data_IF_124717890914
#
_entry.id   IF_124717890914
#
_cell.length_a   1.000
_cell.length_b   1.000
_cell.length_c   1.000
_cell.angle_alpha   90.00
_cell.angle_beta   90.00
_cell.angle_gamma   90.00
#
_symmetry.space_group_name_H-M   'P 1'
#
loop_
_entity.id
_entity.type
_entity.pdbx_description
1 polymer ?
#
# COMPACT_ATOMS: atom_id res chain seq x y z
N UNK A 1 -17.89 16.51 18.57
CA UNK A 1 -16.59 16.31 19.90
C UNK A 1 -15.77 17.77 19.02
N UNK A 2 -15.16 18.02 19.86
CA UNK A 2 -14.18 19.26 19.96
C UNK A 2 -13.04 19.24 20.79
N UNK A 3 -11.93 19.36 19.83
CA UNK A 3 -10.38 19.20 21.12
C UNK A 3 -9.92 20.50 20.52
N UNK A 4 -8.67 20.16 21.10
CA UNK A 4 -7.53 21.62 20.94
C UNK A 4 -7.66 22.16 19.79
N UNK A 5 -7.10 21.30 18.45
CA UNK A 5 -7.02 21.84 16.99
C UNK A 5 -8.15 21.68 16.50
N UNK A 6 -9.20 20.49 16.60
CA UNK A 6 -10.25 19.97 15.66
C UNK A 6 -11.29 20.13 16.41
N UNK A 7 -12.38 20.54 15.65
CA UNK A 7 -14.06 19.87 15.96
C UNK A 7 -14.19 19.02 14.89
N UNK A 8 -15.07 17.45 15.20
CA UNK A 8 -15.43 16.76 14.53
C UNK A 8 -17.12 16.94 14.37
N UNK A 9 -17.90 16.56 13.44
CA UNK A 9 -19.71 16.02 13.48
C UNK A 9 -19.26 15.18 12.90
N UNK A 10 -20.39 14.11 13.11
CA UNK A 10 -21.01 12.80 12.80
C UNK A 10 -22.17 13.26 12.16
N UNK A 11 -22.49 13.09 10.85
CA UNK A 11 -23.93 13.09 10.43
C UNK A 11 -24.18 11.93 10.23
N UNK A 12 -25.47 11.57 11.02
CA UNK A 12 -26.36 9.94 11.39
C UNK A 12 -27.06 9.93 10.12
N UNK A 13 -27.20 10.75 9.07
CA UNK A 13 -28.07 10.40 8.58
C UNK A 13 -27.47 9.63 7.18
N UNK A 14 -26.44 10.10 6.99
CA UNK A 14 -25.58 9.56 5.75
C UNK A 14 -24.10 8.98 6.15
N UNK A 15 -23.68 8.70 7.58
CA UNK A 15 -22.83 8.43 8.29
C UNK A 15 -21.17 9.33 7.65
N UNK A 16 -21.41 10.37 7.32
CA UNK A 16 -20.08 11.33 7.12
C UNK A 16 -19.89 11.62 8.67
N UNK A 17 -18.25 12.19 7.87
CA UNK A 17 -17.74 13.27 9.57
C UNK A 17 -17.62 14.72 8.53
N UNK A 18 -17.60 15.54 9.18
CA UNK A 18 -17.34 16.84 8.83
C UNK A 18 -15.82 17.33 9.96
N UNK A 19 -14.60 17.67 9.48
CA UNK A 19 -14.06 18.09 10.45
C UNK A 19 -13.57 19.94 10.46
N UNK A 20 -13.43 20.47 10.95
CA UNK A 20 -13.34 21.75 11.41
C UNK A 20 -11.97 21.84 11.83
N UNK A 21 -10.66 22.29 11.03
CA UNK A 21 -9.35 22.85 11.86
C UNK A 21 -8.98 24.38 12.14
N UNK A 22 -9.52 24.25 13.62
CA UNK A 22 -9.64 25.55 14.26
C UNK A 22 -8.43 26.71 14.12
N UNK A 23 -7.27 26.01 13.76
CA UNK A 23 -6.40 26.96 13.46
C UNK A 23 -6.34 27.68 12.35
N UNK A 24 -7.05 27.69 11.37
CA UNK A 24 -7.09 28.05 10.26
C UNK A 24 -8.65 28.09 9.52
N UNK A 25 -9.96 27.86 10.55
CA UNK A 25 -11.34 27.76 10.18
C UNK A 25 -11.87 26.89 8.76
N UNK A 26 -10.39 26.03 8.37
CA UNK A 26 -10.94 24.98 6.94
C UNK A 26 -12.12 23.99 7.74
N UNK A 27 -13.07 23.70 6.36
CA UNK A 27 -13.73 22.83 6.74
C UNK A 27 -13.80 21.92 5.97
N UNK A 28 -13.54 20.79 5.98
CA UNK A 28 -13.59 19.18 5.35
C UNK A 28 -14.76 18.45 5.47
N UNK A 29 -15.26 17.98 4.48
CA UNK A 29 -16.59 17.25 4.12
C UNK A 29 -16.09 15.68 3.56
N UNK A 30 -16.96 14.61 4.20
CA UNK A 30 -17.20 13.55 3.37
C UNK A 30 -18.32 13.25 2.35
N UNK A 31 -18.11 12.94 1.12
CA UNK A 31 -19.45 12.70 0.63
C UNK A 31 -19.98 11.07 -0.10
N UNK A 32 -20.47 10.92 0.12
CA UNK A 32 -21.33 9.46 -0.53
C UNK A 32 -21.69 9.05 -1.86
N UNK A 33 -21.86 9.88 -2.34
CA UNK A 33 -22.86 9.43 -4.06
C UNK A 33 -22.22 8.33 -4.34
N UNK A 34 -21.25 7.82 -4.56
CA UNK A 34 -20.76 6.87 -5.44
C UNK A 34 -20.17 5.71 -4.77
N UNK A 35 -20.59 5.38 -3.80
CA UNK A 35 -20.17 5.05 -2.29
C UNK A 35 -21.03 3.72 -1.62
N UNK A 36 -20.77 2.14 -1.40
CA UNK A 36 -22.09 1.60 -0.72
C UNK A 36 -22.82 2.53 0.01
N UNK A 37 -23.87 2.62 0.70
CA UNK A 37 -24.50 3.13 1.63
C UNK A 37 -24.29 2.83 2.97
N UNK A 38 -23.59 3.67 4.18
CA UNK A 38 -23.51 2.94 5.61
C UNK A 38 -25.65 3.25 6.35
N UNK A 39 -25.46 2.34 6.49
CA UNK A 39 -26.50 2.88 8.35
C UNK A 39 -25.97 3.01 9.47
N UNK A 40 -26.45 4.15 10.08
CA UNK A 40 -25.97 3.92 11.19
C UNK A 40 -27.02 3.36 12.74
N UNK A 41 -26.55 2.63 13.13
CA UNK A 41 -27.41 1.94 13.76
C UNK A 41 -27.24 2.32 15.65
N UNK A 42 -26.20 2.84 16.14
CA UNK A 42 -26.30 3.48 17.43
C UNK A 42 -24.68 4.79 17.34
N UNK A 43 -24.84 6.01 17.99
CA UNK A 43 -23.89 6.87 18.40
C UNK A 43 -23.53 6.68 19.72
N UNK A 44 -22.55 6.46 19.91
CA UNK A 44 -22.23 6.88 21.43
C UNK A 44 -20.84 7.76 21.57
N UNK A 45 -20.98 8.80 22.88
CA UNK A 45 -19.39 9.38 22.87
C UNK A 45 -18.69 9.42 24.12
N UNK A 46 -17.66 8.98 24.21
CA UNK A 46 -16.90 9.02 25.52
C UNK A 46 -15.67 9.78 25.37
N UNK A 47 -15.42 10.94 26.24
CA UNK A 47 -14.60 11.37 25.96
C UNK A 47 -13.71 12.03 25.19
N UNK A 48 -12.85 11.78 24.40
CA UNK A 48 -12.46 12.57 22.51
C UNK A 48 -12.36 11.89 21.79
N UNK A 49 -13.62 10.68 21.84
CA UNK A 49 -13.83 9.59 21.25
C UNK A 49 -15.25 8.90 20.92
N UNK A 50 -15.71 9.48 19.57
CA UNK A 50 -17.06 8.75 19.22
C UNK A 50 -16.76 7.41 18.57
N UNK A 51 -18.03 6.86 19.31
CA UNK A 51 -18.16 5.05 18.60
C UNK A 51 -19.36 4.96 18.15
N UNK A 52 -19.20 4.31 16.72
CA UNK A 52 -20.68 3.99 16.02
C UNK A 52 -20.62 3.00 15.22
N UNK A 53 -21.97 2.53 15.67
CA UNK A 53 -22.05 1.20 15.11
C UNK A 53 -23.09 1.16 14.37
N UNK A 54 -22.32 0.71 12.94
CA UNK A 54 -22.68 0.64 11.57
C UNK A 54 -23.12 -0.48 10.70
N UNK A 55 -23.77 -0.42 9.57
CA UNK A 55 -23.89 -1.69 8.54
C UNK A 55 -23.78 -1.17 7.31
N UNK A 56 -22.85 -1.99 6.70
CA UNK A 56 -22.98 -1.47 4.93
C UNK A 56 -22.53 -2.99 4.72
N UNK A 57 -24.07 -3.11 3.41
CA UNK A 57 -24.02 -4.46 2.66
C UNK A 57 -23.66 -5.78 3.00
N UNK A 58 -24.81 -5.69 4.51
CA UNK A 58 -24.67 -7.01 5.56
C UNK A 58 -23.42 -7.07 6.01
N UNK A 59 -22.99 -6.10 6.35
CA UNK A 59 -21.70 -6.36 7.51
C UNK A 59 -21.97 -5.08 8.60
N UNK A 60 -22.12 -5.62 9.85
CA UNK A 60 -22.12 -5.44 10.73
C UNK A 60 -20.79 -4.91 11.62
N UNK A 61 -20.13 -3.78 11.82
CA UNK A 61 -19.00 -2.98 12.54
C UNK A 61 -18.98 -2.16 12.93
N UNK A 62 -18.40 -1.98 14.16
CA UNK A 62 -18.09 -0.63 15.07
C UNK A 62 -17.04 0.37 14.26
N UNK A 63 -17.13 1.60 14.26
CA UNK A 63 -16.16 2.80 13.96
C UNK A 63 -15.79 3.59 15.04
N UNK A 64 -14.37 4.16 15.07
CA UNK A 64 -14.21 4.84 16.31
C UNK A 64 -13.92 6.26 15.51
N UNK A 65 -14.08 7.33 16.43
CA UNK A 65 -12.89 8.50 15.72
C UNK A 65 -12.67 8.94 16.90
N UNK A 66 -11.54 8.89 16.96
CA UNK A 66 -11.20 9.75 18.62
C UNK A 66 -9.85 10.90 17.56
N UNK A 67 -10.19 12.08 18.58
CA UNK A 67 -9.15 13.38 18.65
C UNK A 67 -7.91 13.26 18.85
N UNK A 68 -6.74 13.51 18.29
CA UNK A 68 -5.77 13.61 18.50
C UNK A 68 -5.78 15.14 19.20
N UNK A 69 -5.30 15.43 20.80
CA UNK A 69 -5.10 16.51 21.10
C UNK A 69 -3.61 17.12 20.80
N UNK A 70 -2.68 16.13 20.68
CA UNK A 70 -1.53 16.13 20.45
C UNK A 70 -0.69 16.87 18.88
N UNK A 71 -1.55 15.79 18.31
CA UNK A 71 -1.62 16.18 16.87
C UNK A 71 -2.59 16.83 16.17
N UNK A 72 -2.55 17.42 15.55
CA UNK A 72 -3.93 17.71 14.69
C UNK A 72 -4.51 16.84 13.54
N UNK A 73 -5.17 15.59 14.02
CA UNK A 73 -5.52 14.96 13.72
C UNK A 73 -6.52 13.60 14.29
N UNK A 74 -7.40 12.51 13.72
CA UNK A 74 -8.71 11.76 14.01
C UNK A 74 -8.27 10.66 13.64
N UNK A 75 -7.66 9.81 15.01
CA UNK A 75 -7.68 8.60 14.67
C UNK A 75 -8.72 7.58 14.68
N UNK A 76 -9.04 6.83 13.70
CA UNK A 76 -9.91 6.08 13.25
C UNK A 76 -9.82 4.31 13.15
N UNK A 77 -10.77 3.59 14.05
CA UNK A 77 -10.45 2.29 14.52
C UNK A 77 -11.87 2.20 13.66
N UNK A 78 -11.99 0.53 12.40
CA UNK A 78 -12.96 -0.38 12.24
C UNK A 78 -12.73 -1.57 13.01
N UNK A 79 -14.37 -1.95 13.78
CA UNK A 79 -13.90 -3.32 14.20
C UNK A 79 -15.12 -3.85 14.17
N UNK A 80 -14.53 -5.56 13.89
CA UNK A 80 -16.05 -6.21 14.08
C UNK A 80 -15.44 -7.84 14.65
N UNK A 81 -15.98 -8.53 15.17
CA UNK A 81 -15.76 -10.27 15.54
C UNK A 81 -14.62 -10.64 14.53
N UNK A 82 -13.70 -11.28 14.61
CA UNK A 82 -12.69 -11.68 13.62
C UNK A 82 -12.96 -12.74 12.71
N UNK A 83 -14.47 -13.66 12.66
CA UNK A 83 -14.68 -14.29 12.28
C UNK A 83 -16.18 -13.88 11.00
N UNK A 84 -16.14 -12.56 11.68
CA UNK A 84 -17.22 -12.10 10.42
C UNK A 84 -16.82 -12.08 8.89
N UNK A 85 -18.09 -12.14 8.04
CA UNK A 85 -17.68 -12.57 6.70
C UNK A 85 -17.11 -11.44 6.19
N UNK A 86 -16.18 -10.90 5.39
CA UNK A 86 -16.13 -9.77 4.61
C UNK A 86 -15.18 -9.65 3.33
N UNK A 87 -16.14 -9.45 2.46
CA UNK A 87 -15.81 -9.23 0.95
C UNK A 87 -15.20 -8.01 0.52
N UNK A 88 -16.19 -6.66 1.23
CA UNK A 88 -15.00 -5.93 0.47
C UNK A 88 -16.06 -4.91 1.65
N UNK A 89 -15.53 -3.60 2.05
CA UNK A 89 -16.34 -2.49 3.26
C UNK A 89 -15.15 -0.99 2.48
N UNK A 90 -16.25 -0.12 1.83
CA UNK A 90 -15.68 1.05 1.86
C UNK A 90 -16.18 2.40 2.82
N UNK A 91 -15.54 2.19 3.82
CA UNK A 91 -16.01 3.67 5.24
C UNK A 91 -14.49 3.81 5.56
N UNK A 92 -14.52 4.90 6.19
CA UNK A 92 -15.36 6.09 6.43
C UNK A 92 -14.88 6.58 4.74
N UNK A 93 -16.14 7.51 4.41
CA UNK A 93 -16.10 7.98 3.41
C UNK A 93 -15.28 8.89 2.81
N UNK A 94 -15.03 9.19 1.86
CA UNK A 94 -13.79 10.16 1.48
C UNK A 94 -14.03 11.58 1.29
N UNK A 95 -12.61 12.33 1.95
CA UNK A 95 -13.34 13.79 1.67
C UNK A 95 -13.03 14.53 0.35
N UNK A 96 -13.87 15.65 0.32
CA UNK A 96 -14.16 16.04 -1.18
C UNK A 96 -13.05 17.54 -0.92
N UNK A 97 -12.12 18.17 -1.27
CA UNK A 97 -11.46 19.49 -1.18
C UNK A 97 -12.33 20.15 -2.13
N UNK A 98 -13.01 21.28 -2.51
CA UNK A 98 -13.37 22.06 -3.55
C UNK A 98 -12.83 23.55 -3.70
N UNK A 99 -12.40 24.15 -4.82
CA UNK A 99 -11.58 24.76 -5.43
C UNK A 99 -10.58 25.12 -6.53
N UNK A 100 -10.09 26.31 -7.18
CA UNK A 100 -9.46 25.86 -8.13
C UNK A 100 -8.00 25.40 -8.21
N UNK A 101 -7.31 25.36 -7.13
CA UNK A 101 -6.07 25.42 -5.97
C UNK A 101 -6.21 24.33 -5.66
N UNK A 102 -7.11 23.26 -5.16
CA UNK A 102 -7.66 22.02 -4.78
C UNK A 102 -6.99 20.85 -5.37
N UNK A 103 -6.32 19.85 -4.96
CA UNK A 103 -5.31 18.90 -5.53
C UNK A 103 -5.54 17.60 -4.54
N UNK A 104 -5.74 16.28 -5.57
CA UNK A 104 -5.60 14.99 -4.45
C UNK A 104 -4.34 14.76 -4.86
N UNK A 105 -3.77 14.47 -3.62
CA UNK A 105 -2.18 14.04 -3.57
C UNK A 105 -2.02 12.24 -3.19
N UNK A 106 -1.68 12.14 -4.63
CA UNK A 106 -2.00 10.04 -4.39
C UNK A 106 -0.53 9.54 -4.60
N UNK A 107 0.45 8.73 -4.18
CA UNK A 107 1.41 8.05 -4.23
C UNK A 107 1.52 6.91 -4.95
N UNK A 108 0.88 7.68 -6.31
CA UNK A 108 1.01 6.09 -7.73
C UNK A 108 2.32 6.44 -7.90
N UNK A 109 2.79 5.01 -7.88
CA UNK A 109 4.29 5.34 -8.26
C UNK A 109 5.58 5.83 -7.87
N UNK A 110 5.87 6.63 -8.16
CA UNK A 110 6.70 8.51 -7.39
C UNK A 110 5.80 9.00 -7.46
N UNK A 111 4.57 9.55 -7.56
CA UNK A 111 3.39 10.20 -7.14
C UNK A 111 2.55 11.15 -7.99
N UNK A 112 1.15 11.99 -7.76
CA UNK A 112 0.97 12.05 -8.74
C UNK A 112 0.38 13.19 -7.76
N UNK A 113 -0.02 14.79 -8.22
CA UNK A 113 -0.88 15.82 -7.95
C UNK A 113 -2.15 15.94 -9.12
N UNK A 114 -3.23 16.09 -8.77
CA UNK A 114 -4.02 16.11 -9.91
C UNK A 114 -5.56 16.82 -9.31
N UNK A 115 -5.22 17.93 -10.18
CA UNK A 115 -6.09 18.89 -10.24
C UNK A 115 -7.75 18.48 -9.75
N UNK A 116 -8.51 19.23 -8.51
CA UNK A 116 -9.64 18.71 -7.83
C UNK A 116 -11.25 18.71 -9.61
N UNK A 117 -10.67 19.91 -10.16
CA UNK A 117 -11.77 19.85 -11.32
C UNK A 117 -10.99 19.44 -12.93
N UNK A 118 -10.21 18.39 -12.41
CA UNK A 118 -10.26 17.35 -13.49
C UNK A 118 -11.12 16.43 -13.71
N UNK A 119 -11.23 15.84 -14.84
CA UNK A 119 -12.01 14.84 -15.10
C UNK A 119 -11.08 13.89 -15.68
N UNK A 120 -10.85 12.43 -14.79
CA UNK A 120 -9.97 11.87 -14.70
C UNK A 120 -10.60 10.50 -16.01
N UNK A 121 -11.99 10.59 -15.84
CA UNK A 121 -12.59 10.35 -17.04
C UNK A 121 -12.30 10.27 -18.60
N UNK A 122 -11.89 11.29 -18.96
CA UNK A 122 -11.54 11.59 -20.29
C UNK A 122 -10.47 11.22 -20.59
N UNK A 123 -9.20 10.95 -19.73
CA UNK A 123 -8.24 10.88 -19.84
C UNK A 123 -7.74 9.73 -20.99
N UNK A 124 -6.96 9.55 -21.90
CA UNK A 124 -6.52 8.20 -22.48
C UNK A 124 -6.35 6.87 -21.67
N UNK A 125 -7.08 6.13 -22.43
CA UNK A 125 -7.61 4.36 -21.84
C UNK A 125 -6.07 4.16 -21.13
N UNK A 126 -5.18 4.24 -21.31
CA UNK A 126 -4.05 3.70 -20.66
C UNK A 126 -3.72 4.21 -19.66
N UNK A 127 -4.20 5.44 -19.06
CA UNK A 127 -3.63 6.42 -18.13
C UNK A 127 -5.05 6.09 -17.24
N UNK A 128 -6.39 5.99 -17.40
CA UNK A 128 -7.46 5.79 -17.10
C UNK A 128 -7.33 4.21 -15.95
N UNK A 129 -6.56 3.14 -17.17
CA UNK A 129 -6.08 1.83 -16.24
C UNK A 129 -5.00 2.01 -15.08
N UNK A 130 -4.47 3.35 -14.57
CA UNK A 130 -3.86 3.61 -13.66
C UNK A 130 -4.46 4.14 -12.96
N UNK A 131 -5.85 3.94 -13.24
CA UNK A 131 -6.81 5.16 -11.55
C UNK A 131 -7.70 3.66 -10.84
N UNK A 132 -7.98 2.32 -12.31
CA UNK A 132 -8.97 1.62 -11.31
C UNK A 132 -8.19 0.54 -11.06
N UNK A 133 -6.88 0.43 -10.83
CA UNK A 133 -6.60 -0.99 -10.66
C UNK A 133 -4.71 -1.02 -9.88
N UNK A 134 -4.69 0.07 -9.29
CA UNK A 134 -3.55 0.51 -8.21
C UNK A 134 -3.07 -0.20 -7.26
N UNK A 135 -2.14 -0.95 -7.51
CA UNK A 135 -1.41 -1.44 -6.05
C UNK A 135 -0.98 0.49 -5.67
N UNK A 136 -0.77 0.32 -3.68
CA UNK A 136 -0.48 1.79 -3.34
C UNK A 136 1.11 1.36 -3.24
N UNK A 137 2.04 2.35 -3.38
CA UNK A 137 3.37 2.38 -3.02
C UNK A 137 3.88 2.68 -2.00
N UNK A 138 2.92 3.57 -1.56
CA UNK A 138 2.99 4.22 0.36
C UNK A 138 1.23 4.08 0.54
N UNK A 139 1.07 3.71 1.78
CA UNK A 139 -0.57 3.70 2.50
C UNK A 139 -1.25 4.89 2.59
N UNK A 140 -1.14 5.93 1.87
CA UNK A 140 -1.78 6.95 2.46
C UNK A 140 -2.23 7.62 1.41
N UNK A 141 -3.11 8.84 1.37
CA UNK A 141 -2.93 9.22 0.26
C UNK A 141 -3.78 11.17 1.30
N UNK A 142 -3.92 12.44 -0.07
CA UNK A 142 -4.40 13.16 0.84
C UNK A 142 -5.01 14.09 -0.15
N UNK A 143 -5.39 15.01 0.07
CA UNK A 143 -5.97 16.11 -0.51
C UNK A 143 -5.23 17.42 -0.03
N UNK A 144 -4.44 18.36 -0.76
CA UNK A 144 -4.41 19.68 -0.54
C UNK A 144 -4.93 21.36 -1.42
N UNK A 145 -5.14 22.19 -0.60
CA UNK A 145 -5.58 23.46 -1.49
C UNK A 145 -3.80 23.80 -1.97
N UNK A 146 -3.32 24.03 -2.64
CA UNK A 146 -2.22 24.31 -3.18
C UNK A 146 -1.60 26.04 -3.29
N UNK A 147 -2.79 26.65 -2.77
CA UNK A 147 -2.44 27.83 -2.73
C UNK A 147 -1.88 28.77 -1.57
N UNK A 148 -2.46 27.85 -0.33
CA UNK A 148 -1.77 28.06 0.80
C UNK A 148 -1.15 26.74 1.73
N UNK A 149 -1.28 25.27 0.96
CA UNK A 149 -0.63 24.54 1.62
C UNK A 149 -1.84 23.75 2.62
N UNK A 150 -2.95 24.03 2.37
CA UNK A 150 -3.59 23.51 3.48
C UNK A 150 -4.30 22.35 2.87
N UNK A 151 -4.53 20.87 4.22
CA UNK A 151 -5.56 19.68 3.64
C UNK A 151 -5.45 18.55 4.47
N UNK A 152 -5.29 17.51 3.83
CA UNK A 152 -6.11 16.35 5.28
C UNK A 152 -5.23 15.19 4.13
N UNK A 153 -4.51 14.41 5.12
CA UNK A 153 -4.01 13.38 4.59
C UNK A 153 -4.31 12.37 5.32
N UNK A 154 -4.70 11.10 4.15
CA UNK A 154 -5.67 9.74 4.82
C UNK A 154 -4.40 8.46 4.95
N UNK A 155 -3.80 8.81 6.21
CA UNK A 155 -2.97 7.31 6.54
C UNK A 155 -3.55 6.09 6.86
N UNK A 156 -3.13 4.99 6.10
CA UNK A 156 -3.43 3.62 6.71
C UNK A 156 -2.22 2.81 7.80
N UNK A 157 -2.84 2.75 8.74
CA UNK A 157 -2.08 2.36 9.79
C UNK A 157 -1.93 0.74 9.97
N UNK A 158 -2.69 0.09 9.21
CA UNK A 158 -2.80 -1.58 8.82
C UNK A 158 -3.47 -1.72 7.17
N UNK A 159 -2.19 -1.73 6.15
CA UNK A 159 -2.67 -1.62 5.39
C UNK A 159 -2.54 -3.33 4.75
N UNK A 160 -2.78 -3.92 5.01
CA UNK A 160 -2.57 -5.33 4.69
C UNK A 160 -3.61 -6.24 3.97
N UNK A 161 -5.18 -5.87 4.19
CA UNK A 161 -6.20 -6.36 3.43
C UNK A 161 -7.01 -4.95 3.01
N UNK A 162 -6.30 -4.26 2.22
CA UNK A 162 -7.09 -3.03 0.89
C UNK A 162 -6.33 -2.49 0.16
N UNK A 163 -7.52 -1.94 -1.09
CA UNK A 163 -6.93 -1.12 -1.63
C UNK A 163 -7.52 0.10 -1.85
N UNK A 164 -7.24 1.49 -2.50
CA UNK A 164 -7.95 2.25 -2.62
C UNK A 164 -8.99 2.25 -4.06
N UNK A 165 -10.04 2.90 -3.81
CA UNK A 165 -10.73 2.80 -5.12
C UNK A 165 -10.90 4.18 -5.24
N UNK A 166 -10.99 4.67 -6.53
CA UNK A 166 -11.28 6.28 -6.89
C UNK A 166 -12.26 6.26 -8.15
N UNK A 167 -12.36 7.48 -7.31
CA UNK A 167 -13.75 8.29 -8.26
C UNK A 167 -13.11 9.44 -9.62
N UNK A 168 -13.68 8.90 -10.72
CA UNK A 168 -12.68 10.24 -11.71
C UNK A 168 -13.78 11.33 -12.01
N UNK A 169 -14.23 12.15 -11.22
CA UNK A 169 -15.28 13.15 -11.09
C UNK A 169 -15.63 13.60 -9.90
N UNK A 170 -15.50 14.22 -8.81
CA UNK A 170 -14.04 14.91 -9.00
C UNK A 170 -13.27 13.80 -8.51
N UNK A 171 -11.78 14.04 -8.91
CA UNK A 171 -10.70 12.60 -8.33
C UNK A 171 -10.62 12.68 -7.09
N UNK A 172 -11.09 11.76 -6.35
CA UNK A 172 -11.38 10.95 -5.32
C UNK A 172 -10.66 9.81 -5.11
N UNK A 173 -10.11 9.43 -3.53
CA UNK A 173 -9.54 7.76 -3.45
C UNK A 173 -10.52 8.06 -1.82
N UNK A 174 -11.02 6.72 -2.01
CA UNK A 174 -11.70 6.16 -0.37
C UNK A 174 -10.69 4.66 -0.60
N UNK A 175 -10.67 4.42 0.84
CA UNK A 175 -10.14 3.09 1.53
C UNK A 175 -11.36 1.56 1.03
N UNK A 176 -10.92 1.18 0.44
CA UNK A 176 -11.85 -0.40 0.75
C UNK A 176 -11.02 -1.16 1.05
N UNK A 177 -11.68 -1.65 2.37
CA UNK A 177 -10.93 -2.80 3.14
C UNK A 177 -11.51 -3.94 2.53
N UNK A 178 -11.00 -5.12 2.24
CA UNK A 178 -11.08 -6.42 1.99
C UNK A 178 -10.91 -7.76 3.13
N UNK A 179 -11.28 -8.94 3.67
CA UNK A 179 -11.44 -9.74 4.32
C UNK A 179 -9.71 -10.24 3.97
N UNK A 180 -9.39 -10.74 5.08
CA UNK A 180 -8.02 -11.48 5.25
C UNK A 180 -8.90 -13.00 5.08
N UNK A 181 -8.63 -13.87 4.20
CA UNK A 181 -9.26 -14.93 3.70
C UNK A 181 -11.06 -15.14 4.05
N UNK A 182 -11.78 -13.71 3.25
CA UNK A 182 -13.02 -13.50 3.39
C UNK A 182 -13.45 -13.39 4.41
N UNK A 183 -12.94 -12.91 5.74
CA UNK A 183 -13.12 -12.70 7.04
C UNK A 183 -12.48 -11.33 7.69
N UNK A 184 -12.75 -10.81 8.80
CA UNK A 184 -12.66 -9.00 8.82
C UNK A 184 -11.58 -9.27 9.66
N UNK A 185 -11.27 -10.73 10.55
CA UNK A 185 -9.91 -11.10 11.10
C UNK A 185 -8.91 -10.11 12.11
N UNK A 186 -9.25 -8.81 11.71
CA UNK A 186 -8.44 -7.86 13.00
C UNK A 186 -9.09 -6.45 12.90
N UNK A 187 -8.78 -5.72 13.16
CA UNK A 187 -9.11 -4.10 13.38
C UNK A 187 -8.48 -3.27 12.35
N UNK A 188 -9.55 -2.50 11.36
CA UNK A 188 -8.89 -2.19 10.46
C UNK A 188 -8.53 -0.30 11.11
N UNK A 189 -6.91 0.41 10.55
CA UNK A 189 -6.55 1.38 11.54
C UNK A 189 -6.25 2.39 10.41
N UNK A 190 -6.73 3.82 10.59
CA UNK A 190 -6.09 4.63 9.92
C UNK A 190 -5.94 6.26 10.44
N UNK A 191 -5.84 6.88 9.93
CA UNK A 191 -5.24 8.54 10.85
C UNK A 191 -5.90 9.39 9.42
N UNK A 192 -6.85 10.66 9.84
CA UNK A 192 -6.87 11.73 9.05
C UNK A 192 -5.76 12.95 9.98
N UNK A 193 -4.76 13.46 9.18
CA UNK A 193 -4.10 14.64 9.63
C UNK A 193 -3.96 15.47 8.78
N UNK A 194 -4.38 16.91 9.34
CA UNK A 194 -4.63 18.18 8.69
C UNK A 194 -3.50 18.98 9.19
N UNK A 195 -3.16 19.91 7.88
CA UNK A 195 -2.14 20.85 7.66
C UNK A 195 -3.12 21.77 7.30
N UNK A 196 -2.06 22.78 7.86
CA UNK A 196 -2.58 24.46 7.82
C UNK A 196 -1.43 25.04 6.68
N UNK A 197 -0.71 24.43 6.20
CA UNK A 197 0.33 24.67 5.12
C UNK A 197 1.20 23.36 5.04
N UNK A 198 2.04 23.96 3.74
CA UNK A 198 3.03 22.75 3.44
C UNK A 198 2.81 22.04 2.30
N UNK A 199 1.13 21.47 2.23
CA UNK A 199 1.13 20.78 0.79
C UNK A 199 1.51 19.64 0.68
N UNK A 200 1.77 18.93 -0.29
CA UNK A 200 1.78 17.88 -0.55
C UNK A 200 3.45 17.12 -0.12
N UNK A 201 4.53 18.40 0.48
CA UNK A 201 5.68 17.75 0.69
C UNK A 201 5.70 18.18 2.47
N UNK A 202 4.63 18.69 2.86
CA UNK A 202 4.29 18.58 4.80
C UNK A 202 3.23 16.72 4.64
N UNK A 203 3.00 16.11 3.62
CA UNK A 203 2.42 15.03 3.81
C UNK A 203 3.30 13.39 3.75
N UNK A 204 4.35 14.23 2.86
CA UNK A 204 5.08 13.73 2.36
C UNK A 204 6.63 13.37 4.05
N UNK A 205 6.39 14.31 4.21
CA UNK A 205 7.59 14.77 5.58
C UNK A 205 6.68 13.48 6.82
N UNK A 206 5.16 13.92 6.92
CA UNK A 206 4.74 12.99 8.29
C UNK A 206 4.55 11.63 7.83
N UNK A 207 4.58 11.24 6.76
CA UNK A 207 4.46 9.87 6.59
C UNK A 207 5.74 9.21 6.23
N UNK A 208 7.07 9.82 6.19
CA UNK A 208 8.37 9.62 6.60
C UNK A 208 8.64 9.36 8.58
N UNK A 209 7.95 10.61 8.99
CA UNK A 209 7.79 10.71 10.16
C UNK A 209 7.29 9.34 11.67
N UNK A 210 6.31 9.28 10.30
CA UNK A 210 5.29 7.68 10.89
C UNK A 210 6.54 6.28 10.62
N UNK A 211 7.02 6.23 9.73
CA UNK A 211 8.02 5.37 9.25
C UNK A 211 9.11 5.50 10.39
N UNK A 212 9.53 6.31 10.97
CA UNK A 212 10.44 6.13 11.71
C UNK A 212 10.09 5.76 12.79
N UNK A 213 8.69 6.45 13.35
CA UNK A 213 8.12 5.89 14.90
C UNK A 213 7.48 4.31 15.12
N UNK A 214 7.37 3.91 13.59
CA UNK A 214 7.36 2.51 13.73
C UNK A 214 8.18 1.38 13.42
N UNK A 215 9.55 2.17 13.00
CA UNK A 215 11.09 1.87 13.22
C UNK A 215 11.19 1.19 11.37
N UNK A 216 10.16 1.07 10.31
CA UNK A 216 10.16 1.13 9.20
C UNK A 216 11.19 1.79 8.18
N UNK A 217 11.61 2.86 8.56
CA UNK A 217 12.35 4.04 7.92
C UNK A 217 14.00 3.66 7.81
N UNK A 218 14.69 2.98 6.84
CA UNK A 218 15.92 2.44 7.24
C UNK A 218 16.81 3.48 5.93
N UNK A 219 17.68 4.42 6.48
CA UNK A 219 18.57 5.00 5.39
C UNK A 219 19.42 4.29 4.82
N UNK A 220 20.06 4.61 3.53
CA UNK A 220 20.92 4.23 2.83
C UNK A 220 22.43 3.46 3.75
N UNK A 221 22.85 4.66 4.48
CA UNK A 221 23.71 4.65 5.26
C UNK A 221 24.13 3.76 6.47
N UNK A 222 22.76 3.16 7.02
CA UNK A 222 22.43 2.17 7.58
C UNK A 222 22.27 0.87 6.74
N UNK A 223 21.80 0.74 5.26
CA UNK A 223 21.73 -0.19 4.81
C UNK A 223 23.59 -0.47 4.91
N UNK A 224 24.72 0.51 4.62
CA UNK A 224 25.99 0.22 4.05
C UNK A 224 26.44 -0.96 5.21
N UNK A 225 26.51 0.20 6.54
CA UNK A 225 26.97 -0.40 7.56
C UNK A 225 26.80 -1.82 7.67
N UNK A 226 25.77 -2.65 7.22
CA UNK A 226 25.28 -4.12 7.42
C UNK A 226 26.06 -4.86 6.01
N UNK A 227 25.71 -3.97 4.75
CA UNK A 227 26.65 -4.58 3.08
C UNK A 227 27.22 -3.14 2.82
N UNK A 228 28.62 -3.37 2.83
CA UNK A 228 29.24 -2.00 2.13
C UNK A 228 29.33 -2.05 1.01
N UNK A 229 29.21 -2.99 0.59
CA UNK A 229 28.91 -2.57 -1.24
C UNK A 229 27.58 -1.93 -1.72
N UNK A 230 27.25 -1.49 -0.59
CA UNK A 230 25.92 -0.29 -1.21
C UNK A 230 26.36 0.64 -1.89
N UNK A 231 27.90 1.14 -1.13
CA UNK A 231 29.10 2.47 -1.39
C UNK A 231 29.26 2.13 -2.78
N UNK A 232 28.92 1.34 -3.46
CA UNK A 232 29.09 1.18 -4.99
C UNK A 232 27.95 1.87 -5.97
N UNK A 233 26.81 1.91 -5.39
CA UNK A 233 25.51 2.22 -5.87
C UNK A 233 25.53 3.72 -5.99
N UNK A 234 25.59 4.63 -5.66
CA UNK A 234 26.16 5.97 -5.84
C UNK A 234 26.38 6.49 -7.27
N UNK A 235 26.15 6.97 -8.09
CA UNK A 235 26.52 7.04 -9.35
C UNK A 235 26.76 5.93 -9.87
N UNK A 236 26.23 4.93 -9.85
CA UNK A 236 26.44 3.38 -10.64
C UNK A 236 25.37 3.83 -11.60
N UNK A 237 25.47 3.54 -13.02
CA UNK A 237 24.45 3.37 -14.05
C UNK A 237 23.96 1.98 -13.81
N UNK A 238 22.47 1.97 -14.29
CA UNK A 238 21.98 0.81 -14.15
C UNK A 238 21.54 0.04 -15.64
N UNK A 239 22.22 -0.97 -15.99
CA UNK A 239 22.48 -1.42 -17.46
C UNK A 239 21.81 -3.23 -17.42
N UNK A 240 20.64 -2.69 -18.10
CA UNK A 240 19.67 -4.03 -18.55
C UNK A 240 20.31 -4.76 -19.89
N UNK A 241 21.28 -5.45 -19.66
CA UNK A 241 22.33 -6.14 -20.30
C UNK A 241 23.14 -6.95 -19.88
N UNK A 242 22.01 -8.84 -20.22
CA UNK A 242 22.58 -9.89 -19.18
C UNK A 242 24.00 -10.11 -19.95
N UNK A 243 24.77 -9.79 -21.19
CA UNK A 243 26.26 -10.04 -21.26
C UNK A 243 26.53 -8.96 -21.95
N UNK A 244 27.51 -8.93 -21.10
CA UNK A 244 28.44 -7.85 -21.21
C UNK A 244 30.03 -8.84 -21.82
N UNK A 245 30.11 -8.37 -22.96
CA UNK A 245 31.81 -8.63 -23.73
C UNK A 245 32.66 -7.77 -22.85
N UNK A 246 34.04 -8.17 -23.21
CA UNK A 246 35.12 -7.70 -22.60
C UNK A 246 35.33 -6.48 -23.34
N UNK A 247 34.73 -6.26 -24.98
CA UNK A 247 35.44 -4.78 -25.36
C UNK A 247 33.77 -4.43 -24.98
N UNK A 248 32.81 -4.87 -24.84
CA UNK A 248 32.13 -3.32 -24.03
C UNK A 248 31.91 -2.84 -23.06
N UNK A 249 32.67 -3.58 -21.70
CA UNK A 249 33.26 -3.12 -20.62
C UNK A 249 34.37 -1.92 -21.16
N UNK A 250 35.52 -2.80 -21.69
CA UNK A 250 36.59 -1.63 -22.40
C UNK A 250 36.15 -0.51 -22.29
N UNK A 251 34.91 -0.13 -23.88
CA UNK A 251 34.42 0.86 -24.21
C UNK A 251 33.80 1.62 -23.30
N UNK A 252 32.91 0.93 -22.45
CA UNK A 252 32.42 2.16 -20.42
C UNK A 252 33.63 2.24 -19.94
N UNK A 253 34.28 2.05 -19.60
CA UNK A 253 35.83 2.57 -19.04
C UNK A 253 36.32 3.40 -19.81
N UNK A 254 36.73 3.23 -20.91
CA UNK A 254 37.31 4.27 -22.21
C UNK A 254 36.14 5.84 -22.08
N UNK A 255 35.14 5.44 -22.18
CA UNK A 255 34.05 6.54 -21.91
C UNK A 255 34.01 7.28 -20.36
N UNK A 256 34.58 6.83 -19.53
CA UNK A 256 34.64 7.12 -18.26
C UNK A 256 33.27 7.13 -17.33
N UNK A 257 32.61 5.67 -17.36
CA UNK A 257 32.18 4.99 -16.78
C UNK A 257 33.15 4.38 -15.76
N UNK A 258 32.98 4.51 -14.15
CA UNK A 258 33.45 3.82 -13.06
C UNK A 258 32.59 3.18 -12.40
N UNK A 259 31.13 3.16 -12.60
CA UNK A 259 30.18 2.49 -11.71
C UNK A 259 29.13 1.97 -12.60
N UNK A 260 28.40 -0.02 -12.36
CA UNK A 260 27.69 -0.19 -13.22
C UNK A 260 26.97 -1.21 -12.36
N UNK A 261 26.04 -0.93 -12.30
CA UNK A 261 24.70 -1.93 -11.89
C UNK A 261 24.41 -2.51 -12.56
N UNK A 262 24.42 -4.47 -13.26
CA UNK A 262 24.62 -4.69 -14.46
C UNK A 262 23.10 -5.60 -13.81
N UNK A 263 22.07 -5.40 -14.13
CA UNK A 263 20.60 -6.13 -14.45
C UNK A 263 20.52 -7.04 -15.62
N UNK A 264 20.38 -8.62 -15.22
CA UNK A 264 20.33 -9.50 -16.51
C UNK A 264 20.55 -10.93 -15.94
N UNK A 265 19.96 -11.80 -16.33
CA UNK A 265 19.58 -12.96 -16.02
C UNK A 265 18.44 -13.81 -16.56
N UNK A 266 18.06 -13.69 -17.32
CA UNK A 266 16.89 -14.12 -18.29
C UNK A 266 17.55 -15.34 -18.94
N UNK A 267 17.17 -16.60 -19.00
CA UNK A 267 17.78 -17.74 -19.86
C UNK A 267 16.53 -17.67 -21.22
N UNK A 268 17.06 -16.67 -21.99
CA UNK A 268 16.05 -16.33 -23.48
C UNK A 268 17.08 -16.48 -24.26
N UNK A 269 17.85 -16.69 -25.06
CA UNK A 269 18.32 -15.78 -25.91
C UNK A 269 18.33 -16.60 -27.10
N UNK A 270 18.03 -16.29 -28.82
CA UNK A 270 17.52 -16.65 -29.64
C UNK A 270 18.49 -18.33 -29.52
N UNK A 271 19.55 -18.70 -29.13
CA UNK A 271 20.15 -19.96 -29.00
C UNK A 271 19.32 -21.40 -27.69
N UNK A 272 19.02 -20.26 -26.84
CA UNK A 272 18.57 -20.74 -25.77
C UNK A 272 16.50 -21.15 -26.26
N UNK A 273 16.19 -20.80 -26.83
CA UNK A 273 14.44 -20.33 -27.61
C UNK A 273 14.98 -21.74 -28.84
N UNK A 274 15.86 -21.69 -29.14
CA UNK A 274 16.01 -22.61 -30.62
C UNK A 274 16.02 -24.25 -29.63
N UNK A 275 16.65 -24.54 -28.21
CA UNK A 275 15.93 -25.38 -27.63
C UNK A 275 14.70 -26.13 -27.31
N UNK A 276 14.08 -25.13 -27.16
CA UNK A 276 12.65 -24.89 -26.37
C UNK A 276 11.97 -26.09 -27.67
N UNK A 277 11.46 -27.32 -27.19
CA UNK A 277 10.90 -28.36 -27.89
C UNK A 277 9.15 -27.54 -28.50
N UNK A 278 9.05 -27.61 -29.84
CA UNK A 278 7.67 -27.14 -30.22
C UNK A 278 6.43 -27.78 -29.78
N UNK A 279 6.70 -28.98 -29.94
CA UNK A 279 5.55 -30.05 -28.79
C UNK A 279 5.08 -29.52 -27.71
N UNK A 280 3.82 -29.27 -27.74
CA UNK A 280 3.32 -29.07 -26.66
C UNK A 280 4.09 -30.16 -25.16
N UNK A 281 3.72 -31.38 -25.44
CA UNK A 281 3.83 -32.52 -24.64
C UNK A 281 5.55 -32.33 -23.63
N UNK A 282 6.35 -32.51 -24.90
CA UNK A 282 7.88 -32.37 -25.12
C UNK A 282 8.51 -31.03 -24.20
N UNK A 283 7.15 -29.95 -24.72
CA UNK A 283 7.79 -28.68 -23.98
C UNK A 283 7.44 -28.39 -22.65
N UNK A 284 6.23 -29.18 -21.96
CA UNK A 284 5.77 -28.87 -20.83
C UNK A 284 6.94 -30.54 -19.87
N UNK A 285 6.82 -31.45 -20.45
CA UNK A 285 8.04 -32.22 -20.35
C UNK A 285 10.19 -31.85 -19.84
N UNK A 286 10.06 -30.91 -21.09
CA UNK A 286 11.16 -30.23 -20.83
C UNK A 286 11.32 -29.23 -19.76
N UNK A 287 10.32 -28.42 -19.57
CA UNK A 287 10.20 -27.31 -18.37
C UNK A 287 10.58 -27.88 -17.26
N UNK A 288 9.71 -29.28 -17.03
CA UNK A 288 9.78 -29.69 -15.21
C UNK A 288 10.91 -30.33 -14.90
N UNK A 289 11.74 -30.79 -15.82
CA UNK A 289 13.14 -30.69 -15.63
C UNK A 289 13.96 -29.80 -15.23
N UNK A 290 13.63 -28.85 -15.61
CA UNK A 290 14.68 -27.74 -15.55
C UNK A 290 13.74 -26.37 -14.60
N UNK A 291 13.09 -27.54 -13.25
CA UNK A 291 12.67 -26.75 -11.64
C UNK A 291 13.66 -26.81 -11.21
N UNK A 292 15.42 -26.75 -11.15
CA UNK A 292 16.71 -27.21 -10.46
C UNK A 292 16.42 -25.91 -9.71
N UNK A 293 16.18 -25.08 -9.72
CA UNK A 293 16.11 -23.76 -8.95
C UNK A 293 15.28 -24.08 -7.48
N UNK A 294 13.94 -24.68 -7.87
CA UNK A 294 13.08 -24.62 -7.08
C UNK A 294 13.38 -26.38 -5.79
N UNK A 295 14.10 -26.98 -6.42
CA UNK A 295 14.76 -28.50 -6.01
C UNK A 295 16.18 -27.76 -5.44
N UNK A 296 16.89 -26.98 -5.86
CA UNK A 296 17.87 -26.26 -4.93
C UNK A 296 17.41 -25.89 -3.66
N UNK A 297 16.42 -24.95 -3.84
CA UNK A 297 15.53 -24.60 -2.80
C UNK A 297 15.24 -25.40 -1.59
N UNK A 298 14.57 -26.48 -2.14
CA UNK A 298 14.22 -27.57 -1.12
C UNK A 298 15.09 -28.54 -0.66
N UNK A 299 16.39 -28.12 -1.02
CA UNK A 299 17.44 -29.04 -0.36
C UNK A 299 18.53 -28.44 0.59
N UNK A 300 18.98 -27.11 0.15
CA UNK A 300 19.11 -25.59 0.70
C UNK A 300 18.37 -25.46 1.83
N UNK A 301 17.43 -25.69 2.15
CA UNK A 301 16.49 -25.50 3.45
C UNK A 301 15.89 -26.27 3.91
N UNK A 302 16.32 -27.87 3.87
CA UNK A 302 15.48 -29.35 4.11
C UNK A 302 15.63 -29.01 5.68
N UNK A 303 15.90 -28.30 6.69
CA UNK A 303 16.29 -28.30 8.20
C UNK A 303 14.68 -27.16 8.70
N UNK A 304 14.80 -26.35 7.53
CA UNK A 304 13.67 -25.58 7.82
C UNK A 304 12.12 -26.11 7.26
N UNK A 305 12.11 -26.82 5.90
CA UNK A 305 11.03 -27.90 5.64
C UNK A 305 10.87 -28.74 6.64
N UNK A 306 12.02 -29.32 7.37
CA UNK A 306 11.36 -30.57 8.19
C UNK A 306 10.77 -29.82 9.70
N UNK A 307 11.46 -28.80 10.10
CA UNK A 307 10.65 -28.11 11.30
C UNK A 307 9.64 -27.57 11.32
N UNK A 308 8.77 -27.40 9.90
CA UNK A 308 7.79 -26.74 8.94
C UNK A 308 6.68 -28.07 9.48
N UNK A 309 7.17 -28.89 8.24
CA UNK A 309 5.93 -30.31 7.50
C UNK A 309 6.23 -31.67 8.96
N UNK A 310 7.10 -31.37 9.47
CA UNK A 310 7.53 -33.07 10.43
C UNK A 310 8.60 -33.57 9.34
N UNK A 311 9.47 -34.65 10.16
CA UNK A 311 10.94 -35.40 9.33
C UNK A 311 9.90 -36.02 8.15
N UNK A 312 9.18 -36.17 8.18
CA UNK A 312 8.02 -37.24 7.03
C UNK A 312 8.08 -36.75 6.25
N UNK A 313 7.16 -35.53 6.06
CA UNK A 313 6.71 -34.37 4.51
C UNK A 313 7.91 -33.67 4.40
N UNK A 314 8.20 -33.09 5.38
CA UNK A 314 9.86 -31.97 5.24
C UNK A 314 10.65 -32.93 4.48
N UNK A 315 11.08 -34.44 4.74
CA UNK A 315 12.26 -34.97 3.93
C UNK A 315 11.54 -35.54 2.19
N UNK A 316 10.51 -35.33 2.16
CA UNK A 316 9.67 -35.32 0.86
C UNK A 316 9.65 -34.67 0.04
N UNK A 317 9.87 -33.41 0.16
CA UNK A 317 9.02 -32.84 -0.28
C UNK A 317 10.54 -32.06 -1.28
N UNK A 318 10.08 -31.82 -2.64
CA UNK A 318 11.03 -32.05 -4.22
C UNK A 318 11.49 -30.34 -4.65
N UNK A 319 10.33 -29.78 -4.08
CA UNK A 319 10.65 -28.09 -5.01
C UNK A 319 9.84 -27.70 -3.67
N UNK A 320 10.78 -26.79 -3.34
CA UNK A 320 10.22 -25.46 -2.19
C UNK A 320 9.92 -23.89 -3.31
N UNK A 321 9.25 -23.22 -2.90
CA UNK A 321 9.63 -21.88 -3.43
C UNK A 321 9.20 -20.61 -2.35
N UNK A 322 10.22 -19.93 -2.33
CA UNK A 322 10.18 -18.99 -0.92
C UNK A 322 9.17 -17.72 -1.72
N UNK A 323 8.30 -17.59 -0.75
CA UNK A 323 8.03 -15.92 -1.19
C UNK A 323 8.06 -14.81 -0.22
N UNK A 324 8.55 -13.74 -0.82
CA UNK A 324 8.92 -12.46 0.35
C UNK A 324 7.77 -12.27 0.78
N UNK A 325 7.43 -12.45 2.45
CA UNK A 325 6.01 -11.47 3.12
C UNK A 325 6.93 -10.13 2.28
N UNK A 326 5.93 -9.20 1.71
CA UNK A 326 5.67 -7.77 1.42
C UNK A 326 5.81 -7.51 2.90
N UNK A 327 6.73 -6.15 2.73
CA UNK A 327 6.93 -5.09 4.35
C UNK A 327 5.17 -5.12 4.95
N UNK A 328 4.20 -4.44 3.68
CA UNK A 328 2.64 -4.16 3.89
C UNK A 328 2.27 -5.18 4.35
N UNK A 329 2.70 -6.83 3.83
CA UNK A 329 2.08 -7.84 4.12
C UNK A 329 1.79 -7.85 6.06
N UNK A 330 0.74 -8.22 6.96
CA UNK A 330 0.62 -8.90 8.29
C UNK A 330 1.79 -9.78 8.56
N UNK A 331 2.39 -9.59 9.52
CA UNK A 331 3.48 -10.21 9.84
C UNK A 331 2.44 -11.23 10.49
N UNK A 332 2.13 -12.56 10.66
CA UNK A 332 1.94 -13.32 11.17
C UNK A 332 2.74 -13.91 12.34
N UNK A 333 2.60 -14.21 13.38
CA UNK A 333 2.86 -15.07 14.34
C UNK A 333 2.09 -16.20 14.54
N UNK A 334 2.43 -17.36 14.60
CA UNK A 334 1.57 -18.27 15.28
C UNK A 334 1.06 -19.29 13.74
N UNK A 335 -0.37 -19.29 14.91
CA UNK A 335 -1.35 -20.58 13.84
C UNK A 335 -1.71 -19.77 12.25
N UNK A 336 -1.96 -18.75 12.39
CA UNK A 336 -2.48 -17.70 11.08
C UNK A 336 -1.61 -18.14 10.16
N UNK A 337 0.21 -18.73 10.36
CA UNK A 337 0.63 -19.22 9.11
C UNK A 337 0.49 -20.71 8.30
N UNK A 338 -0.57 -21.15 8.88
CA UNK A 338 -1.07 -22.48 8.03
C UNK A 338 -2.42 -22.39 7.72
N UNK A 339 -2.96 -21.15 7.41
CA UNK A 339 -3.76 -20.80 5.74
C UNK A 339 -3.41 -19.86 4.81
N UNK A 340 -1.94 -20.23 4.92
CA UNK A 340 -1.23 -19.73 3.74
C UNK A 340 -0.64 -21.11 2.92
N UNK A 341 -0.86 -22.38 3.46
CA UNK A 341 -0.91 -23.83 3.01
C UNK A 341 -2.13 -24.26 3.18
#
# INVERSE_FOLDING_TARGET
>A
MTGRFLQLRFHKDDATIEVIDRRNGRVYCQETLRWPRTTVRGVTHTGNALHVSLLQQGVEFEASFELDDREAAVAVELQAASDTPLSKLVYPYPFVLRGDSANLVWPLREGLVVPMNEDISQWPQQAQHLFRWVPFHMPWFGMADLADGAGVMILCETPHDMRFVADPKPPTLAMQWLGEFKRFSYPRRMRYVFFTSGGYVAMCQRYRQYLQQIGWFRTLAEKAKINPNVAKLPGAVVLWWPRMSDEVVHDLIDSGVRRVLIMGGTPGSAEWVKQVPKDPAARFEWFKNRRRAEAICADRYRDTLIKWYGPEKGKQIKHAEFFEISEYGRRRLGTTRSRLL
#
